data_IF_464048672354
#
_entry.id   IF_464048672354
#
_cell.length_a   1.000
_cell.length_b   1.000
_cell.length_c   1.000
_cell.angle_alpha   90.00
_cell.angle_beta   90.00
_cell.angle_gamma   90.00
#
_symmetry.space_group_name_H-M   'P 1'
#
loop_
_entity.id
_entity.type
_entity.pdbx_description
1 polymer ?
#
# COMPACT_ATOMS: atom_id res chain seq x y z
N UNK A 1 -25.70 8.43 -3.61
CA UNK A 1 -24.53 9.24 -2.91
C UNK A 1 -22.92 9.28 -3.68
N UNK A 2 -22.96 10.03 -3.99
CA UNK A 2 -21.53 9.92 -4.52
C UNK A 2 -20.42 10.20 -3.38
N UNK A 3 -19.60 9.32 -3.22
CA UNK A 3 -18.80 9.74 -2.20
C UNK A 3 -17.09 10.61 -3.34
N UNK A 4 -16.70 11.76 -2.49
CA UNK A 4 -15.74 12.47 -3.00
C UNK A 4 -14.47 11.62 -2.88
N UNK A 5 -13.02 11.63 -4.18
CA UNK A 5 -12.04 11.15 -4.04
C UNK A 5 -11.70 11.50 -2.58
N UNK A 6 -11.55 12.93 -1.96
CA UNK A 6 -11.02 13.12 -0.74
C UNK A 6 -11.65 12.29 0.59
N UNK A 7 -12.85 11.70 0.57
CA UNK A 7 -13.46 10.54 1.93
C UNK A 7 -13.44 9.86 1.59
N UNK A 8 -12.86 8.57 0.24
CA UNK A 8 -12.47 7.35 -0.09
C UNK A 8 -11.29 7.34 0.80
N UNK A 9 -9.97 8.80 -0.08
CA UNK A 9 -8.54 8.34 0.80
C UNK A 9 -8.38 8.39 1.79
N UNK A 10 -9.60 8.91 2.69
CA UNK A 10 -9.04 8.41 4.38
C UNK A 10 -9.36 6.77 4.63
N UNK A 11 -10.27 5.96 3.89
CA UNK A 11 -10.12 4.59 4.10
C UNK A 11 -9.31 4.36 3.28
N UNK A 12 -7.83 4.55 2.99
CA UNK A 12 -7.29 3.23 1.88
C UNK A 12 -6.05 3.04 3.20
N UNK A 13 -6.22 2.76 4.30
CA UNK A 13 -5.52 2.19 5.40
C UNK A 13 -5.96 1.26 5.77
N UNK A 14 -7.25 1.15 5.40
CA UNK A 14 -8.48 -0.34 5.13
C UNK A 14 -8.16 -1.15 4.26
N UNK A 15 -9.02 -2.48 4.35
CA UNK A 15 -10.01 -3.02 3.46
C UNK A 15 -11.46 -2.81 3.07
N UNK A 16 -11.25 -2.91 1.52
CA UNK A 16 -12.22 -2.32 0.57
C UNK A 16 -13.60 -2.31 1.94
N UNK A 17 -13.90 -4.19 2.22
CA UNK A 17 -14.63 -4.31 3.36
C UNK A 17 -15.48 -3.67 4.31
N UNK A 18 -14.19 -3.12 5.08
CA UNK A 18 -13.98 -2.54 6.55
C UNK A 18 -14.19 -0.96 6.07
N UNK A 19 -13.94 -0.57 5.09
CA UNK A 19 -14.33 1.15 4.20
C UNK A 19 -15.60 0.87 4.28
N UNK A 20 -16.17 -0.20 3.66
CA UNK A 20 -17.64 -0.07 3.26
C UNK A 20 -18.40 -0.01 4.20
N UNK A 21 -17.88 -0.71 5.63
CA UNK A 21 -18.62 -0.60 6.70
C UNK A 21 -18.64 0.25 7.16
N UNK A 22 -17.59 0.98 7.38
CA UNK A 22 -17.46 2.26 8.11
C UNK A 22 -18.04 3.50 7.62
N UNK A 23 -18.33 3.24 5.97
CA UNK A 23 -18.87 4.18 5.04
C UNK A 23 -20.56 3.89 5.03
N UNK A 24 -21.01 2.96 5.89
CA UNK A 24 -22.03 1.81 6.16
C UNK A 24 -22.65 1.92 4.33
N UNK A 25 -22.21 1.55 3.68
CA UNK A 25 -22.78 1.17 2.07
C UNK A 25 -22.04 -0.27 1.79
N UNK A 26 -22.90 -1.03 0.90
CA UNK A 26 -22.75 -2.04 0.29
C UNK A 26 -21.14 -1.95 -0.66
N UNK A 27 -20.77 -2.98 -0.31
CA UNK A 27 -18.81 -3.31 -1.63
C UNK A 27 -19.02 -2.81 -2.55
N UNK A 28 -20.47 -3.57 -3.14
CA UNK A 28 -20.72 -3.15 -4.55
C UNK A 28 -20.98 -1.35 -4.98
N UNK A 29 -21.55 -0.96 -4.13
CA UNK A 29 -21.57 0.24 -4.47
C UNK A 29 -20.05 1.30 -4.27
N UNK A 30 -19.47 0.65 -3.27
CA UNK A 30 -18.47 1.50 -3.00
C UNK A 30 -17.13 1.21 -3.93
N UNK A 31 -17.46 -0.06 -4.69
CA UNK A 31 -16.42 -0.44 -5.70
C UNK A 31 -17.14 0.20 -6.96
N UNK A 32 -18.19 0.41 -7.29
CA UNK A 32 -18.55 1.21 -8.78
C UNK A 32 -18.25 2.73 -8.47
N UNK A 33 -18.21 3.40 -7.27
CA UNK A 33 -18.14 4.83 -7.16
C UNK A 33 -16.51 5.08 -7.05
N UNK A 34 -16.31 4.27 -6.69
CA UNK A 34 -14.33 4.22 -6.71
C UNK A 34 -13.90 4.21 -8.08
N UNK A 35 -14.63 3.47 -8.80
CA UNK A 35 -13.96 3.33 -10.61
C UNK A 35 -14.76 4.74 -11.07
N UNK A 36 -15.69 5.26 -10.93
CA UNK A 36 -15.96 6.65 -11.14
C UNK A 36 -15.33 7.83 -10.67
N UNK A 37 -14.71 7.91 -9.38
CA UNK A 37 -13.30 8.69 -9.11
C UNK A 37 -12.00 8.03 -9.80
N UNK A 38 -12.25 7.20 -10.72
CA UNK A 38 -11.00 6.80 -11.46
C UNK A 38 -9.96 5.86 -9.97
N UNK A 39 -10.73 4.95 -9.30
CA UNK A 39 -9.96 4.34 -8.60
C UNK A 39 -10.50 2.82 -8.75
N UNK A 40 -9.33 2.43 -9.62
CA UNK A 40 -9.66 0.65 -9.93
C UNK A 40 -9.41 -0.29 -9.21
N UNK A 41 -8.18 -0.12 -8.48
CA UNK A 41 -7.53 -0.81 -7.48
C UNK A 41 -7.67 -0.39 -6.19
N UNK A 42 -8.00 -1.07 -5.01
CA UNK A 42 -7.91 -0.48 -3.50
C UNK A 42 -6.68 -0.72 -3.07
N UNK A 43 -5.86 0.67 -3.07
CA UNK A 43 -4.55 0.20 -2.97
C UNK A 43 -3.88 -0.43 -1.33
N UNK A 44 -5.07 -0.83 -0.20
CA UNK A 44 -4.99 -1.78 1.05
C UNK A 44 -3.69 -2.96 0.60
N UNK A 45 -3.79 -3.58 -0.14
CA UNK A 45 -2.81 -4.91 -0.71
C UNK A 45 -1.03 -4.51 -0.60
N UNK A 46 -1.42 -3.07 -1.42
CA UNK A 46 -0.08 -2.78 -1.70
C UNK A 46 0.86 -1.96 -0.63
N UNK A 47 -0.39 -1.40 0.06
CA UNK A 47 0.21 -0.40 1.62
C UNK A 47 0.78 -1.49 2.89
N UNK A 48 0.06 -2.64 2.75
CA UNK A 48 0.17 -3.71 3.90
C UNK A 48 1.76 -4.38 3.32
N UNK A 49 2.19 -5.06 2.23
CA UNK A 49 2.96 -5.09 1.75
C UNK A 49 3.86 -3.98 1.70
N UNK A 50 4.52 -2.73 1.90
CA UNK A 50 5.04 -1.54 2.33
C UNK A 50 5.33 -1.42 3.82
N UNK A 51 5.25 -1.45 4.22
CA UNK A 51 4.67 -1.45 5.68
C UNK A 51 4.98 -2.68 6.38
N UNK A 52 4.99 -4.43 5.96
CA UNK A 52 5.68 -5.34 6.42
C UNK A 52 7.54 -5.06 5.60
N UNK A 53 7.40 -4.03 4.65
CA UNK A 53 9.13 -3.90 4.40
C UNK A 53 9.85 -3.19 5.18
N UNK A 54 8.95 -1.81 5.58
CA UNK A 54 9.16 -1.37 7.32
C UNK A 54 9.46 -1.51 8.25
N UNK A 55 8.81 -3.13 8.04
CA UNK A 55 8.98 -3.45 9.72
C UNK A 55 9.70 -4.52 9.23
N UNK A 56 10.44 -4.94 8.77
CA UNK A 56 11.55 -5.84 8.30
C UNK A 56 12.97 -5.05 8.10
N UNK A 57 12.88 -4.15 7.59
CA UNK A 57 13.99 -3.00 7.40
C UNK A 57 13.86 -2.72 9.17
N UNK A 58 13.05 -2.30 9.95
CA UNK A 58 12.69 -1.71 11.20
C UNK A 58 13.89 -3.06 12.08
N UNK A 59 13.41 -4.24 11.58
CA UNK A 59 13.67 -5.56 12.51
C UNK A 59 14.78 -5.89 12.54
N UNK A 60 15.28 -6.19 11.14
CA UNK A 60 16.61 -6.53 10.49
C UNK A 60 17.71 -5.60 11.01
N UNK A 61 17.81 -4.65 12.21
CA UNK A 61 18.65 -3.72 12.50
C UNK A 61 19.76 -4.65 13.06
N UNK A 62 19.89 -6.11 13.31
CA UNK A 62 20.50 -6.15 13.95
C UNK A 62 21.61 -7.26 12.86
N UNK A 63 21.43 -6.84 11.60
CA UNK A 63 22.54 -7.56 10.41
C UNK A 63 23.09 -6.99 9.50
N UNK A 64 23.85 -7.02 9.19
CA UNK A 64 25.32 -6.03 8.24
C UNK A 64 24.81 -5.62 7.01
N UNK A 65 23.84 -4.77 6.93
CA UNK A 65 23.48 -3.93 5.26
C UNK A 65 23.90 -2.43 5.74
N UNK A 66 24.27 -1.87 4.48
CA UNK A 66 24.68 -0.48 4.85
C UNK A 66 23.58 0.51 4.99
N UNK A 67 23.43 1.15 6.50
CA UNK A 67 22.77 1.59 6.82
C UNK A 67 22.13 2.93 5.79
N UNK A 68 22.73 3.03 5.26
CA UNK A 68 22.70 4.35 3.61
C UNK A 68 21.49 4.17 3.15
N UNK A 69 21.59 2.69 2.30
CA UNK A 69 20.93 2.19 1.83
C UNK A 69 18.95 1.95 2.08
N UNK A 70 19.54 1.41 3.55
CA UNK A 70 18.17 1.06 4.57
C UNK A 70 17.38 2.57 4.35
N UNK A 71 17.99 3.38 4.67
CA UNK A 71 17.68 4.86 4.38
C UNK A 71 16.64 5.19 3.67
N UNK A 72 17.98 5.09 2.57
CA UNK A 72 16.77 5.94 1.60
C UNK A 72 15.86 4.87 0.80
N UNK A 73 15.77 3.36 0.62
CA UNK A 73 14.86 2.71 0.40
C UNK A 73 13.62 3.10 1.36
N UNK A 74 13.58 3.42 2.98
CA UNK A 74 12.54 3.45 3.86
C UNK A 74 12.16 4.77 3.38
N UNK A 75 12.76 6.22 2.95
CA UNK A 75 12.25 7.31 2.36
C UNK A 75 11.54 7.12 0.82
N UNK A 76 11.96 6.41 0.19
CA UNK A 76 11.25 5.58 -1.26
C UNK A 76 9.70 5.08 -0.93
N UNK A 77 9.79 4.15 -0.11
CA UNK A 77 8.84 3.73 0.41
C UNK A 77 7.82 4.75 1.12
N UNK A 78 7.87 5.71 1.72
CA UNK A 78 7.38 6.90 2.33
C UNK A 78 6.43 7.15 1.59
N UNK A 79 7.74 7.87 0.61
CA UNK A 79 7.31 8.69 -0.49
C UNK A 79 5.87 8.06 -1.61
N UNK A 80 6.54 6.92 -1.73
CA UNK A 80 5.32 5.52 -2.01
C UNK A 80 4.09 5.59 -1.81
N UNK A 81 4.00 5.31 -0.53
CA UNK A 81 2.87 5.86 -0.09
C UNK A 81 2.40 6.87 -0.03
N UNK A 82 2.99 8.25 0.52
CA UNK A 82 1.95 9.28 -0.23
C UNK A 82 1.87 9.38 -1.62
N UNK A 83 2.14 8.80 -2.57
CA UNK A 83 1.53 9.12 -4.01
C UNK A 83 0.66 8.26 -4.44
N UNK A 84 0.67 6.70 -3.70
CA UNK A 84 -0.76 5.77 -2.97
C UNK A 84 -1.71 7.01 -2.83
N UNK A 85 -1.56 8.09 -2.22
CA UNK A 85 -2.62 8.01 -1.33
C UNK A 85 -3.13 9.33 -2.45
N UNK A 86 -2.22 10.17 -3.04
CA UNK A 86 -2.34 10.98 -3.96
C UNK A 86 -3.42 10.50 -5.19
N UNK A 87 -2.79 9.29 -5.65
CA UNK A 87 -3.07 8.50 -6.70
C UNK A 87 -3.26 7.33 -6.57
N UNK A 88 -4.01 6.52 -6.28
CA UNK A 88 -4.28 5.30 -6.23
C UNK A 88 -4.39 4.54 -7.56
N UNK A 89 -4.40 5.03 -8.93
CA UNK A 89 -4.25 4.24 -10.00
C UNK A 89 -2.80 4.30 -10.04
N UNK A 90 -1.44 4.79 -9.11
CA UNK A 90 -0.12 4.64 -9.36
C UNK A 90 0.62 2.96 -9.22
N UNK A 91 1.02 2.07 -10.20
CA UNK A 91 1.88 1.10 -10.46
C UNK A 91 3.22 1.31 -9.10
N UNK A 92 3.48 0.45 -8.43
CA UNK A 92 4.63 0.23 -7.85
C UNK A 92 5.91 -0.08 -8.80
N UNK A 93 6.58 1.14 -8.55
CA UNK A 93 8.00 0.86 -9.08
C UNK A 93 8.23 -0.34 -9.03
N UNK A 94 8.92 -0.44 -10.47
CA UNK A 94 9.16 -2.34 -10.70
C UNK A 94 10.01 -2.59 -9.65
N UNK A 95 10.57 -1.59 -9.27
CA UNK A 95 11.96 -2.27 -8.01
C UNK A 95 11.24 -1.99 -6.50
N UNK A 96 9.80 -1.58 -6.47
CA UNK A 96 9.77 -2.04 -4.79
C UNK A 96 9.12 -3.93 -5.15
N UNK A 97 8.51 -3.85 -6.66
CA UNK A 97 7.76 -5.00 -6.67
C UNK A 97 8.84 -6.61 -6.83
N UNK A 98 10.38 -5.90 -7.14
CA UNK A 98 11.32 -6.99 -7.44
C UNK A 98 11.59 -7.18 -5.61
N UNK A 99 11.96 -6.26 -4.85
CA UNK A 99 12.06 -6.59 -3.74
C UNK A 99 11.36 -7.29 -2.86
N UNK A 100 9.59 -6.56 -2.94
CA UNK A 100 9.01 -8.09 -2.42
C UNK A 100 8.61 -9.32 -2.87
N UNK A 101 8.86 -9.74 -4.00
CA UNK A 101 9.76 -11.09 -4.94
C UNK A 101 10.60 -11.55 -4.30
N UNK A 102 11.43 -10.95 -4.22
CA UNK A 102 12.96 -11.27 -3.67
C UNK A 102 12.38 -11.92 -1.83
N UNK A 103 12.28 -10.94 -0.86
CA UNK A 103 11.44 -11.20 -0.25
C UNK A 103 10.41 -12.52 0.41
N UNK A 104 9.23 -12.38 -0.46
CA UNK A 104 8.74 -13.75 -0.27
C UNK A 104 9.18 -14.96 -0.51
N UNK A 105 9.85 -15.24 -1.35
CA UNK A 105 10.90 -16.63 -1.94
C UNK A 105 11.77 -16.22 -0.98
N UNK A 106 12.64 -15.64 0.27
CA UNK A 106 13.30 -15.69 1.28
C UNK A 106 12.46 -16.28 2.42
N UNK A 107 11.37 -15.88 2.46
CA UNK A 107 10.06 -16.73 3.69
C UNK A 107 9.59 -17.76 3.66
N UNK A 108 9.16 -17.95 2.40
CA UNK A 108 8.88 -19.15 1.74
C UNK A 108 10.13 -20.45 1.46
N UNK A 109 10.62 -20.13 0.93
CA UNK A 109 11.53 -21.38 0.87
C UNK A 109 12.63 -22.02 2.08
N UNK A 110 11.50 -22.44 2.97
CA UNK A 110 11.60 -23.16 3.96
C UNK A 110 11.64 -24.56 3.92
#
# INVERSE_FOLDING_TARGET
>A
MEYSKRTIKQYFHMPIKQAAKELNVGIATLTCNCRNVGIHRWPYRKLKSIQTLIDYLQVENGGAQPEKNKREILKELKEEKRQMEENPNIQLAITTRQFSQCHFKAMYEK
#
